data_IF_101641248408
#
_entry.id   IF_101641248408
#
_cell.length_a   1.000
_cell.length_b   1.000
_cell.length_c   1.000
_cell.angle_alpha   90.00
_cell.angle_beta   90.00
_cell.angle_gamma   90.00
#
_symmetry.space_group_name_H-M   'P 1'
#
loop_
_entity.id
_entity.type
_entity.pdbx_description
1 polymer ?
#
# COMPACT_ATOMS: atom_id res chain seq x y z
N UNK A 1 -10.36 -16.02 -17.36
CA UNK A 1 -9.34 -15.04 -17.65
C UNK A 1 -8.71 -14.60 -16.20
N UNK A 2 -9.38 -14.70 -14.88
CA UNK A 2 -8.40 -14.21 -13.27
C UNK A 2 -7.90 -15.31 -13.05
N UNK A 3 -8.17 -16.28 -13.29
CA UNK A 3 -7.35 -17.32 -12.60
C UNK A 3 -6.09 -17.90 -13.52
N UNK A 4 -6.10 -17.29 -14.90
CA UNK A 4 -4.76 -17.23 -15.49
C UNK A 4 -4.11 -16.04 -15.26
N UNK A 5 -4.48 -15.11 -14.29
CA UNK A 5 -3.83 -13.44 -14.04
C UNK A 5 -3.53 -13.20 -12.52
N UNK A 6 -4.06 -13.60 -11.56
CA UNK A 6 -4.04 -13.66 -10.47
C UNK A 6 -3.01 -14.91 -10.02
N UNK A 7 -1.78 -15.16 -9.34
CA UNK A 7 -1.14 -16.39 -9.09
C UNK A 7 -1.91 -17.42 -7.80
N UNK A 8 -1.57 -18.13 -7.32
CA UNK A 8 -2.11 -18.70 -6.00
C UNK A 8 -2.08 -18.34 -4.78
N UNK A 9 -3.33 -17.56 -4.35
CA UNK A 9 -2.52 -16.91 -2.99
C UNK A 9 -3.53 -18.36 -1.86
N UNK A 10 -3.15 -18.29 -0.53
CA UNK A 10 -3.41 -19.39 0.39
C UNK A 10 -4.67 -19.01 1.03
N UNK A 11 -5.14 -19.32 1.96
CA UNK A 11 -6.42 -19.71 2.25
C UNK A 11 -6.41 -18.43 4.00
N UNK A 12 -5.55 -17.50 4.15
CA UNK A 12 -5.38 -16.84 5.18
C UNK A 12 -6.56 -16.59 6.03
N UNK A 13 -7.31 -17.49 6.46
CA UNK A 13 -8.09 -17.31 7.67
C UNK A 13 -7.54 -18.22 9.21
N UNK A 14 -7.72 -16.99 10.04
CA UNK A 14 -6.88 -17.19 11.15
C UNK A 14 -6.99 -16.06 12.13
N UNK A 15 -8.06 -15.75 13.21
CA UNK A 15 -8.36 -14.43 13.71
C UNK A 15 -7.21 -13.83 13.95
N UNK A 16 -6.13 -13.89 13.82
CA UNK A 16 -4.99 -13.09 13.79
C UNK A 16 -3.86 -12.64 12.96
N UNK A 17 -4.24 -13.12 11.36
CA UNK A 17 -4.00 -13.43 10.18
C UNK A 17 -4.36 -11.70 9.48
N UNK A 18 -3.28 -11.27 9.13
CA UNK A 18 -3.36 -10.04 8.27
C UNK A 18 -4.42 -10.23 7.07
N UNK A 19 -5.34 -9.54 6.55
CA UNK A 19 -6.15 -9.88 5.60
C UNK A 19 -5.05 -9.16 4.35
N UNK A 20 -4.73 -10.26 4.27
CA UNK A 20 -4.01 -9.94 2.36
C UNK A 20 -5.37 -9.87 2.09
N UNK A 21 -5.21 -8.53 1.23
CA UNK A 21 -6.18 -8.33 -0.22
C UNK A 21 -6.19 -9.66 -1.40
N UNK A 22 -6.71 -10.87 -0.77
CA UNK A 22 -7.02 -11.72 -2.17
C UNK A 22 -7.90 -12.18 -3.01
N UNK A 23 -7.55 -13.31 -3.81
CA UNK A 23 -8.46 -13.18 -5.15
C UNK A 23 -10.15 -13.23 -3.94
N UNK A 24 -10.25 -12.60 -5.06
CA UNK A 24 -12.15 -13.08 -4.50
C UNK A 24 -12.36 -14.43 -4.69
N UNK A 25 -12.46 -14.88 -3.92
CA UNK A 25 -12.74 -16.57 -3.43
C UNK A 25 -14.34 -16.67 -4.11
N UNK A 26 -14.78 -15.85 -4.35
CA UNK A 26 -16.42 -16.24 -5.24
C UNK A 26 -16.69 -15.23 -6.35
N UNK A 27 -15.49 -14.86 -7.00
CA UNK A 27 -15.46 -13.93 -8.49
C UNK A 27 -15.55 -15.67 -9.21
N UNK A 28 -16.16 -15.65 -10.83
CA UNK A 28 -16.15 -16.50 -11.04
C UNK A 28 -14.99 -16.33 -11.87
N UNK A 29 -14.34 -17.78 -12.35
CA UNK A 29 -13.65 -17.62 -13.16
C UNK A 29 -13.78 -16.85 -14.81
N UNK A 30 -13.63 -16.15 -15.16
CA UNK A 30 -14.46 -15.26 -16.43
C UNK A 30 -13.79 -15.78 -17.45
N UNK A 31 -14.23 -16.79 -17.92
CA UNK A 31 -13.99 -17.27 -19.36
C UNK A 31 -14.68 -16.53 -20.22
N UNK A 32 -14.52 -17.07 -21.85
CA UNK A 32 -15.04 -16.51 -22.56
C UNK A 32 -16.55 -16.38 -22.52
N UNK A 33 -17.26 -17.14 -21.61
CA UNK A 33 -18.60 -17.29 -21.39
C UNK A 33 -18.98 -16.77 -20.09
N UNK A 34 -18.35 -16.43 -19.10
CA UNK A 34 -18.61 -15.70 -17.84
C UNK A 34 -18.20 -13.81 -18.05
N UNK A 35 -17.85 -13.39 -19.38
CA UNK A 35 -17.47 -12.00 -19.80
C UNK A 35 -18.89 -11.60 -18.99
N UNK A 36 -20.21 -12.14 -19.68
CA UNK A 36 -21.62 -11.50 -19.44
C UNK A 36 -22.16 -11.54 -17.92
N UNK A 37 -21.41 -11.88 -16.83
CA UNK A 37 -21.90 -11.73 -15.35
C UNK A 37 -20.48 -10.91 -14.49
N UNK A 38 -20.99 -9.40 -14.58
CA UNK A 38 -20.18 -8.72 -13.55
C UNK A 38 -20.95 -8.81 -12.43
N UNK A 39 -20.67 -9.19 -11.04
CA UNK A 39 -21.26 -9.34 -9.56
C UNK A 39 -21.29 -7.98 -9.32
N UNK A 40 -22.49 -7.64 -8.59
CA UNK A 40 -22.49 -6.17 -7.68
C UNK A 40 -21.39 -5.68 -7.00
N UNK A 41 -20.22 -6.33 -6.82
CA UNK A 41 -19.20 -5.56 -6.37
C UNK A 41 -18.58 -4.86 -7.34
N UNK A 42 -18.16 -3.98 -7.03
CA UNK A 42 -16.70 -2.95 -7.95
C UNK A 42 -15.27 -3.68 -8.09
N UNK A 43 -14.53 -3.91 -8.97
CA UNK A 43 -13.25 -4.34 -8.89
C UNK A 43 -13.02 -3.68 -9.50
N UNK A 44 -11.47 -3.77 -9.13
CA UNK A 44 -9.87 -3.15 -9.33
C UNK A 44 -9.16 -4.07 -10.05
N UNK A 45 -8.64 -3.46 -11.09
CA UNK A 45 -7.82 -4.00 -12.27
C UNK A 45 -6.06 -3.04 -12.01
N UNK A 46 -5.04 -4.02 -11.44
CA UNK A 46 -4.04 -2.87 -11.87
C UNK A 46 -2.68 -3.85 -12.40
N UNK A 47 -1.73 -3.41 -12.38
CA UNK A 47 -0.72 -3.71 -13.20
C UNK A 47 0.20 -4.89 -12.33
N UNK A 48 0.79 -5.72 -12.54
CA UNK A 48 1.67 -6.63 -11.72
C UNK A 48 2.71 -5.88 -10.61
N UNK A 49 3.21 -5.07 -11.80
CA UNK A 49 4.40 -3.99 -11.77
C UNK A 49 4.11 -2.38 -12.20
N UNK A 50 3.37 -2.37 -11.22
CA UNK A 50 3.46 -0.61 -11.38
C UNK A 50 3.77 0.14 -10.33
N UNK A 51 3.66 1.28 -10.60
CA UNK A 51 4.17 2.51 -9.46
C UNK A 51 2.72 3.75 -9.52
N UNK A 52 3.09 4.51 -8.41
CA UNK A 52 2.15 6.11 -8.61
C UNK A 52 0.63 5.31 -8.80
N UNK A 53 0.26 4.58 -8.94
CA UNK A 53 -1.58 4.29 -9.26
C UNK A 53 -1.90 4.18 -10.61
N UNK A 54 -0.12 4.04 -11.29
CA UNK A 54 -0.62 4.01 -13.00
C UNK A 54 -1.16 2.85 -13.19
N UNK A 55 -2.32 2.76 -14.73
CA UNK A 55 -2.78 1.71 -15.28
C UNK A 55 -4.28 1.00 -14.68
N UNK A 56 -4.44 1.51 -13.68
CA UNK A 56 -5.44 1.05 -12.56
C UNK A 56 -6.79 1.52 -13.61
N UNK A 57 -7.74 0.40 -13.54
CA UNK A 57 -8.98 0.15 -14.09
C UNK A 57 -10.23 0.28 -13.37
N UNK A 58 -11.04 0.74 -12.36
CA UNK A 58 -12.20 0.50 -12.01
C UNK A 58 -13.07 -0.85 -13.12
N UNK A 59 -13.46 -1.39 -12.41
CA UNK A 59 -14.79 -2.55 -13.38
C UNK A 59 -16.08 -2.88 -12.70
N UNK A 60 -16.62 -1.61 -12.88
CA UNK A 60 -17.87 -1.84 -12.75
C UNK A 60 -19.32 -2.46 -13.09
N UNK A 61 -18.77 -2.87 -14.92
CA UNK A 61 -19.88 -3.37 -15.82
C UNK A 61 -18.85 -4.31 -16.82
N UNK A 62 -19.50 -4.54 -17.91
CA UNK A 62 -18.97 -5.43 -18.45
C UNK A 62 -17.99 -4.77 -19.43
N UNK A 63 -18.03 -3.66 -20.37
CA UNK A 63 -17.75 -2.93 -21.55
C UNK A 63 -16.17 -2.54 -20.46
N UNK A 64 -15.42 -2.49 -19.52
CA UNK A 64 -14.78 -2.26 -18.40
C UNK A 64 -13.78 -3.45 -18.49
N UNK A 65 -14.11 -4.41 -19.26
CA UNK A 65 -13.21 -5.86 -19.20
C UNK A 65 -12.75 -5.87 -20.51
N UNK A 66 -13.62 -5.07 -21.43
CA UNK A 66 -13.04 -5.61 -22.81
C UNK A 66 -11.88 -4.47 -22.74
N UNK A 67 -12.00 -3.42 -22.26
CA UNK A 67 -11.52 -2.02 -22.50
C UNK A 67 -9.56 -3.18 -21.69
N UNK A 68 -9.60 -4.45 -20.64
CA UNK A 68 -8.79 -4.43 -20.10
C UNK A 68 -7.47 -4.69 -20.95
N UNK A 69 -7.89 -5.53 -22.12
CA UNK A 69 -6.95 -5.80 -23.36
C UNK A 69 -6.08 -4.67 -24.03
N UNK A 70 -6.96 -3.57 -24.20
CA UNK A 70 -6.02 -2.57 -24.41
C UNK A 70 -5.72 -2.03 -23.21
N UNK A 71 -5.47 -1.62 -22.15
CA UNK A 71 -4.96 -0.81 -21.03
C UNK A 71 -3.97 -1.72 -21.00
N UNK A 72 -3.72 -2.77 -20.59
CA UNK A 72 -2.51 -3.98 -20.56
C UNK A 72 -1.81 -4.55 -21.69
N UNK A 73 -2.44 -4.61 -22.62
CA UNK A 73 -1.97 -5.13 -23.93
C UNK A 73 -1.43 -6.49 -23.83
N UNK A 74 -1.18 -7.44 -25.07
CA UNK A 74 -1.03 -8.31 -25.36
C UNK A 74 0.33 -8.70 -24.50
N UNK A 75 -0.19 -10.19 -23.66
CA UNK A 75 1.11 -10.45 -22.79
C UNK A 75 1.68 -9.80 -21.67
N UNK A 76 1.47 -8.68 -21.42
CA UNK A 76 0.85 -7.94 -19.91
C UNK A 76 0.57 -8.97 -18.84
N UNK A 77 0.83 -8.76 -17.59
CA UNK A 77 0.23 -9.06 -16.46
C UNK A 77 0.16 -8.27 -15.68
N UNK A 78 -1.45 -8.14 -15.42
CA UNK A 78 -2.41 -7.61 -14.52
C UNK A 78 -2.83 -8.21 -12.88
N UNK A 79 -3.45 -7.87 -11.92
CA UNK A 79 -3.89 -8.64 -11.16
C UNK A 79 -5.61 -7.86 -10.82
N UNK A 80 -6.52 -8.71 -10.72
CA UNK A 80 -8.08 -8.02 -10.08
C UNK A 80 -8.47 -8.58 -9.01
N UNK A 81 -8.85 -7.58 -7.98
CA UNK A 81 -9.33 -7.41 -6.52
C UNK A 81 -10.46 -6.87 -6.16
N UNK A 82 -10.82 -6.92 -5.51
CA UNK A 82 -11.64 -6.00 -5.31
C UNK A 82 -11.85 -4.75 -4.96
N UNK A 83 -12.46 -3.82 -5.22
CA UNK A 83 -12.33 -2.26 -4.71
C UNK A 83 -12.82 -2.07 -3.31
N UNK A 84 -12.15 -1.57 -2.35
CA UNK A 84 -12.37 -1.37 -1.18
C UNK A 84 -12.64 0.19 -0.89
N UNK A 85 -13.40 0.58 -0.47
CA UNK A 85 -13.52 1.67 -0.34
C UNK A 85 -13.74 1.78 1.25
N UNK A 86 -12.25 3.07 1.32
CA UNK A 86 -11.57 3.13 3.17
C UNK A 86 -10.80 4.22 2.82
N UNK A 87 -10.07 4.34 4.14
CA UNK A 87 -8.56 5.15 4.72
C UNK A 87 -7.88 4.39 3.81
N UNK A 88 -7.20 5.02 3.01
CA UNK A 88 -6.04 4.42 1.97
C UNK A 88 -5.01 5.26 3.06
N UNK A 89 -3.88 4.68 3.63
CA UNK A 89 -3.04 4.59 4.54
C UNK A 89 -1.67 3.76 4.15
N UNK A 90 -0.68 4.37 4.98
CA UNK A 90 1.25 3.58 4.14
C UNK A 90 1.58 3.85 5.51
N UNK A 91 2.22 2.54 6.05
CA UNK A 91 3.44 2.45 7.13
C UNK A 91 4.49 2.58 6.44
N UNK A 92 5.36 3.80 7.09
CA UNK A 92 7.30 3.52 6.72
C UNK A 92 7.87 2.49 7.94
N UNK A 93 8.29 1.28 7.42
CA UNK A 93 9.10 0.58 8.45
C UNK A 93 10.48 1.16 8.21
N UNK A 94 11.43 0.39 9.69
CA UNK A 94 12.89 0.22 9.36
C UNK A 94 12.93 -1.27 9.20
N UNK A 95 13.84 -1.27 8.91
CA UNK A 95 13.80 -3.31 9.29
C UNK A 95 15.51 -3.90 8.99
N UNK A 96 16.01 -4.28 9.63
CA UNK A 96 17.35 -5.36 9.50
C UNK A 96 17.46 -6.49 8.83
N UNK A 97 16.16 -7.17 7.93
CA UNK A 97 15.79 -8.25 7.65
C UNK A 97 15.22 -9.38 8.54
N UNK A 98 15.50 -9.21 9.61
CA UNK A 98 14.64 -9.94 11.02
C UNK A 98 13.91 -9.35 11.90
N UNK A 99 14.08 -8.16 12.38
CA UNK A 99 12.86 -7.17 12.66
C UNK A 99 12.31 -5.66 12.24
N UNK A 100 11.10 -5.54 12.28
CA UNK A 100 10.57 -3.99 11.75
C UNK A 100 10.39 -3.37 12.79
N UNK A 101 10.62 -2.27 12.47
CA UNK A 101 10.13 -1.28 13.19
C UNK A 101 9.00 -0.12 12.78
N UNK A 102 7.61 0.06 12.21
CA UNK A 102 7.28 0.68 12.35
C UNK A 102 7.20 2.21 12.74
N UNK A 103 7.39 3.34 11.57
CA UNK A 103 8.36 4.42 12.17
C UNK A 103 7.38 5.64 11.81
N UNK A 104 6.27 5.49 10.59
CA UNK A 104 4.76 6.22 11.01
C UNK A 104 3.57 5.66 10.36
N UNK A 105 2.81 5.96 10.59
CA UNK A 105 0.98 5.84 10.13
C UNK A 105 1.09 6.94 8.96
N UNK A 106 0.41 6.85 7.88
CA UNK A 106 0.51 8.39 6.82
C UNK A 106 -0.77 8.15 6.21
N UNK A 107 -1.52 8.98 5.95
CA UNK A 107 -2.65 9.63 4.81
C UNK A 107 -2.22 9.46 3.94
N UNK A 108 -3.40 8.61 2.63
CA UNK A 108 -2.52 8.62 1.35
C UNK A 108 -3.97 9.29 0.68
N UNK A 109 -4.05 10.72 -0.07
CA UNK A 109 -5.07 10.81 -0.50
C UNK A 109 -5.21 10.57 -1.84
N UNK A 110 -6.06 9.74 -2.61
CA UNK A 110 -5.97 9.41 -3.83
C UNK A 110 -7.52 9.31 -4.35
N UNK A 111 -7.59 9.95 -5.60
CA UNK A 111 -8.50 9.65 -6.73
C UNK A 111 -8.65 8.84 -7.32
N UNK A 112 -9.90 7.92 -7.80
CA UNK A 112 -9.90 7.13 -8.03
C UNK A 112 -11.40 6.76 -9.00
N UNK A 113 -11.23 7.13 -10.15
CA UNK A 113 -12.30 7.20 -11.19
C UNK A 113 -12.35 6.21 -12.06
N UNK A 114 -13.02 6.14 -13.32
CA UNK A 114 -13.39 4.97 -14.15
C UNK A 114 -12.09 5.25 -15.46
N UNK A 115 -11.48 6.61 -15.06
CA UNK A 115 -10.42 6.92 -16.09
C UNK A 115 -8.77 6.71 -15.54
N UNK A 116 -8.73 6.27 -14.49
CA UNK A 116 -7.77 5.89 -13.25
C UNK A 116 -7.70 5.99 -11.86
N UNK A 117 -6.46 5.73 -11.49
CA UNK A 117 -5.81 6.52 -10.45
C UNK A 117 -5.12 7.38 -10.17
N UNK A 118 -5.12 8.62 -9.43
CA UNK A 118 -4.48 9.69 -9.03
C UNK A 118 -3.90 9.59 -7.48
N UNK A 119 -2.84 9.67 -6.85
CA UNK A 119 -2.21 10.01 -6.01
C UNK A 119 -1.91 11.51 -5.78
N UNK A 120 -2.79 12.70 -5.13
CA UNK A 120 -3.10 13.83 -4.65
C UNK A 120 -2.25 14.22 -3.53
N UNK A 121 -1.52 13.48 -2.33
CA UNK A 121 -0.88 13.73 -1.63
C UNK A 121 -1.20 12.89 -0.38
N UNK A 122 -1.07 13.45 0.81
CA UNK A 122 -0.83 12.90 2.14
C UNK A 122 -0.58 13.34 3.35
N UNK A 123 -0.86 13.31 4.17
CA UNK A 123 -0.88 13.48 5.39
C UNK A 123 0.31 12.38 6.68
N UNK A 124 1.30 12.80 7.11
CA UNK A 124 2.20 12.71 7.69
C UNK A 124 2.81 12.97 9.31
N UNK A 125 2.50 12.66 10.14
CA UNK A 125 1.93 11.29 10.55
C UNK A 125 0.61 11.14 10.29
N UNK A 126 -0.27 10.15 10.57
CA UNK A 126 -1.52 9.64 10.67
C UNK A 126 -2.38 9.35 11.50
N UNK A 127 -2.83 9.95 12.12
CA UNK A 127 -3.69 9.43 13.39
C UNK A 127 -5.13 9.06 13.46
N UNK A 128 -5.11 7.52 13.94
CA UNK A 128 -5.79 6.78 13.91
C UNK A 128 -6.54 5.67 14.61
N UNK A 129 -7.87 5.50 15.59
CA UNK A 129 -7.93 4.68 16.05
C UNK A 129 -6.84 3.27 15.86
N UNK A 130 -7.24 3.03 14.88
CA UNK A 130 -6.73 1.16 14.82
C UNK A 130 -5.06 1.65 14.35
N UNK A 131 -4.13 2.46 14.46
CA UNK A 131 -3.00 2.81 14.35
C UNK A 131 -1.89 1.72 15.07
N UNK A 132 -2.63 1.20 16.24
CA UNK A 132 -1.58 0.18 16.88
C UNK A 132 -1.81 -1.36 16.11
N UNK A 133 -2.98 -1.29 16.13
CA UNK A 133 -3.09 -2.93 14.89
C UNK A 133 -2.73 -2.62 13.57
N UNK A 134 -2.58 -1.59 13.14
CA UNK A 134 -2.06 -1.27 11.62
C UNK A 134 -0.56 -1.30 11.48
N UNK A 135 -0.15 -0.96 12.64
CA UNK A 135 1.67 -1.24 13.38
C UNK A 135 1.41 -2.48 13.17
N UNK A 136 1.16 -3.40 13.99
CA UNK A 136 1.69 -4.61 14.20
C UNK A 136 1.53 -5.26 12.78
N UNK A 137 0.46 -5.07 12.32
CA UNK A 137 -0.02 -5.98 11.08
C UNK A 137 1.35 -5.81 9.61
N UNK A 138 1.51 -4.27 9.79
CA UNK A 138 2.72 -3.95 8.94
C UNK A 138 4.22 -4.76 9.54
N UNK A 139 4.28 -4.55 10.82
CA UNK A 139 5.36 -5.24 11.60
C UNK A 139 5.67 -6.78 10.46
N UNK A 140 4.60 -7.86 11.11
CA UNK A 140 4.08 -8.92 10.83
C UNK A 140 4.15 -9.36 9.06
N UNK A 141 3.77 -8.46 8.58
CA UNK A 141 3.86 -8.31 6.79
C UNK A 141 5.52 -8.21 6.33
N UNK A 142 5.91 -7.27 7.23
CA UNK A 142 7.59 -6.91 6.67
C UNK A 142 8.37 -8.60 6.56
N UNK A 143 8.03 -8.79 8.49
CA UNK A 143 9.37 -9.85 9.02
C UNK A 143 8.74 -11.49 8.11
N UNK A 144 7.47 -11.19 8.01
CA UNK A 144 7.18 -12.85 7.17
C UNK A 144 7.97 -12.48 5.65
N UNK A 145 8.55 -11.55 5.15
CA UNK A 145 8.87 -11.89 3.62
C UNK A 145 10.33 -11.83 3.97
N UNK A 146 11.00 -12.60 3.23
CA UNK A 146 12.61 -12.79 3.46
C UNK A 146 13.03 -11.55 3.21
N UNK A 147 14.03 -11.20 3.55
CA UNK A 147 14.73 -10.25 2.40
C UNK A 147 14.74 -8.91 2.67
N UNK A 148 13.46 -8.36 3.40
CA UNK A 148 13.47 -7.06 3.28
C UNK A 148 14.45 -5.98 4.56
N UNK A 149 15.05 -5.36 3.85
CA UNK A 149 15.68 -4.88 4.62
C UNK A 149 16.10 -3.15 4.09
N UNK A 150 16.25 -2.50 5.60
CA UNK A 150 16.55 -0.77 5.05
C UNK A 150 15.19 -0.08 4.99
N UNK A 151 14.49 0.79 4.78
CA UNK A 151 13.26 1.73 4.58
C UNK A 151 12.22 0.63 3.50
N UNK A 152 11.09 -0.01 4.04
CA UNK A 152 9.85 -0.18 3.62
C UNK A 152 8.61 0.39 4.23
N UNK A 153 7.41 0.47 2.65
CA UNK A 153 7.04 0.93 3.12
C UNK A 153 5.65 -0.08 3.20
N UNK A 154 4.35 0.14 3.07
CA UNK A 154 3.67 -0.92 3.37
C UNK A 154 1.84 -0.28 3.30
N UNK A 155 1.13 -0.25 2.13
CA UNK A 155 0.30 0.22 1.94
C UNK A 155 -1.05 -0.66 2.68
N UNK A 156 -2.15 0.38 2.79
CA UNK A 156 -3.15 -0.41 3.52
C UNK A 156 -4.18 0.25 3.01
N UNK A 157 -5.49 -0.59 2.80
CA UNK A 157 -6.88 0.38 3.20
C UNK A 157 -7.32 -0.08 4.41
N UNK A 158 -8.22 0.81 5.49
CA UNK A 158 -8.94 0.90 6.20
C UNK A 158 -10.45 1.57 6.08
N UNK A 159 -11.21 -0.22 6.45
CA UNK A 159 -12.50 0.06 6.06
C UNK A 159 -13.15 0.01 7.75
N UNK A 160 -14.11 0.40 7.80
CA UNK A 160 -14.24 0.73 9.57
C UNK A 160 -13.35 -0.07 10.24
N UNK A 161 -13.30 -1.40 10.94
CA UNK A 161 -12.88 -1.71 11.76
C UNK A 161 -11.67 -3.44 11.24
N UNK A 162 -11.65 -3.76 9.82
CA UNK A 162 -11.01 -4.16 8.92
C UNK A 162 -9.69 -3.49 8.44
N UNK A 163 -8.82 -4.08 8.28
CA UNK A 163 -7.47 -3.44 7.65
C UNK A 163 -7.06 -4.12 6.43
N UNK A 164 -6.61 -3.91 5.61
CA UNK A 164 -6.38 -4.85 4.53
C UNK A 164 -5.07 -4.15 3.42
N UNK A 165 -4.29 -5.30 3.73
CA UNK A 165 -3.08 -4.70 2.82
C UNK A 165 -3.01 -5.03 1.48
N UNK A 166 -2.38 -4.08 0.53
CA UNK A 166 -2.42 -3.47 -0.20
C UNK A 166 -0.90 -4.00 -1.13
N UNK A 167 -0.12 -3.32 -0.57
CA UNK A 167 0.90 -3.24 -1.69
C UNK A 167 2.16 -3.81 0.23
N UNK A 168 3.29 -4.11 -0.50
CA UNK A 168 4.86 -3.83 0.33
C UNK A 168 5.60 -3.26 -0.88
N UNK A 169 6.29 -1.75 -0.60
CA UNK A 169 7.12 -1.25 -1.08
C UNK A 169 8.46 -0.92 -0.60
N UNK A 170 9.55 -2.38 -1.09
CA UNK A 170 10.80 -2.41 -0.63
C UNK A 170 11.95 -1.46 -1.21
N UNK A 171 11.25 0.00 -0.70
CA UNK A 171 12.11 1.14 -1.35
C UNK A 171 11.35 2.27 -0.21
N UNK A 172 11.65 3.67 -0.58
CA UNK A 172 10.97 4.77 -0.01
C UNK A 172 10.13 5.10 -0.68
N UNK A 173 9.55 5.60 0.11
CA UNK A 173 7.58 6.03 -0.57
C UNK A 173 7.71 7.84 -0.43
N UNK A 174 6.57 8.47 -1.11
CA UNK A 174 6.51 9.56 -0.96
C UNK A 174 6.55 10.28 0.34
N UNK A 175 6.04 9.41 1.50
CA UNK A 175 6.04 10.13 2.67
C UNK A 175 7.05 9.79 3.68
N UNK A 176 8.21 9.61 2.97
CA UNK A 176 9.46 10.02 3.25
C UNK A 176 10.00 11.42 3.40
N UNK A 177 9.51 11.59 2.58
CA UNK A 177 9.83 13.43 1.83
C UNK A 177 9.15 14.28 3.22
N UNK A 178 8.10 14.08 3.59
CA UNK A 178 8.14 14.49 4.60
C UNK A 178 8.50 14.06 6.22
N UNK A 179 8.06 12.97 6.27
CA UNK A 179 8.54 12.09 7.70
C UNK A 179 10.04 12.45 8.32
N UNK A 180 11.18 12.34 7.39
CA UNK A 180 12.36 12.86 7.44
C UNK A 180 12.70 14.38 8.05
N UNK A 181 11.58 15.21 7.80
CA UNK A 181 11.94 16.69 8.52
C UNK A 181 11.31 16.88 10.06
N UNK A 182 10.28 16.00 9.89
CA UNK A 182 9.84 15.68 11.57
C UNK A 182 10.07 15.08 12.47
N UNK A 183 10.29 13.90 12.08
CA UNK A 183 10.96 12.40 13.36
C UNK A 183 12.69 13.00 13.64
N UNK A 184 12.28 12.14 14.74
CA UNK A 184 13.62 12.59 15.91
C UNK A 184 14.41 11.76 15.81
N UNK A 185 14.81 10.96 14.68
CA UNK A 185 15.58 10.46 14.14
C UNK A 185 16.03 10.42 12.68
N UNK A 186 17.23 10.42 12.52
CA UNK A 186 18.15 10.25 11.02
C UNK A 186 17.57 9.49 10.25
N UNK A 187 16.81 8.83 10.00
CA UNK A 187 16.60 7.68 9.03
C UNK A 187 17.33 6.65 7.93
N UNK A 188 18.09 7.52 7.10
CA UNK A 188 19.22 6.95 6.77
C UNK A 188 20.14 6.58 6.98
N UNK A 189 20.85 7.43 8.44
CA UNK A 189 21.90 6.77 9.02
C UNK A 189 21.67 6.03 9.64
N UNK A 190 20.24 5.92 10.36
CA UNK A 190 19.55 4.57 11.55
C UNK A 190 19.59 3.42 10.57
N UNK A 191 19.13 2.87 9.56
CA UNK A 191 19.13 2.41 8.22
C UNK A 191 20.96 1.67 7.90
N UNK A 192 21.74 2.74 7.70
CA UNK A 192 23.39 2.30 7.59
C UNK A 192 23.54 1.74 9.10
N UNK A 193 23.38 2.12 9.66
CA UNK A 193 24.26 1.43 11.21
C UNK A 193 23.33 0.20 11.44
N UNK A 194 21.93 -0.49 11.29
CA UNK A 194 21.24 -1.57 11.29
C UNK A 194 22.37 -1.86 10.07
N UNK A 195 22.45 -2.08 8.93
CA UNK A 195 23.21 -3.12 8.02
C UNK A 195 24.15 -3.31 8.49
N UNK A 196 24.96 -2.04 9.01
CA UNK A 196 26.13 -2.75 9.60
C UNK A 196 26.51 -3.26 10.56
N UNK A 197 25.32 -3.23 11.60
CA UNK A 197 25.29 -3.72 12.61
C UNK A 197 25.88 -3.34 13.99
N UNK A 198 25.62 -1.83 13.92
CA UNK A 198 26.15 -0.96 14.79
C UNK A 198 25.37 -0.42 15.71
N UNK A 199 23.99 -0.44 15.45
CA UNK A 199 23.11 -0.71 16.27
C UNK A 199 21.77 -2.02 15.83
N UNK A 200 20.98 -2.57 17.08
CA UNK A 200 19.88 -3.24 16.82
C UNK A 200 18.43 -2.20 16.38
N UNK A 201 17.45 -2.96 16.42
CA UNK A 201 16.16 -2.02 16.15
C UNK A 201 15.32 -1.78 17.77
N UNK A 202 16.14 -2.83 18.58
CA UNK A 202 15.91 -2.10 19.64
C UNK A 202 16.70 -0.94 20.71
N UNK A 203 17.82 -0.47 20.06
CA UNK A 203 18.33 0.62 20.23
C UNK A 203 18.02 1.66 19.77
N UNK A 204 16.82 1.79 18.82
CA UNK A 204 16.10 3.25 18.11
C UNK A 204 15.63 4.16 18.79
N UNK A 205 15.30 3.85 20.04
CA UNK A 205 14.66 4.21 21.09
C UNK A 205 13.22 4.40 20.45
N UNK A 206 12.27 5.38 21.30
CA UNK A 206 11.16 6.01 20.88
C UNK A 206 11.06 6.75 19.73
N UNK A 207 10.03 6.43 18.82
CA UNK A 207 9.76 7.47 17.83
C UNK A 207 8.89 8.38 17.76
N UNK A 208 9.32 9.78 17.68
CA UNK A 208 8.63 11.11 17.85
C UNK A 208 8.05 11.85 17.07
N UNK A 209 7.57 12.57 16.80
CA UNK A 209 7.71 13.44 15.38
C UNK A 209 7.27 15.22 16.39
N UNK A 210 8.12 16.16 15.43
CA UNK A 210 8.17 17.65 16.24
C UNK A 210 6.81 18.59 15.85
N UNK A 211 6.31 18.12 14.53
CA UNK A 211 4.88 18.50 13.59
C UNK A 211 4.16 17.58 13.09
N UNK A 212 3.55 18.23 12.30
CA UNK A 212 2.90 17.14 11.16
C UNK A 212 3.75 17.79 9.71
N UNK A 213 3.60 16.63 8.75
CA UNK A 213 3.76 17.21 7.15
C UNK A 213 2.50 16.61 6.33
N UNK A 214 2.02 18.13 6.03
CA UNK A 214 1.48 17.96 4.71
C UNK A 214 1.95 17.50 2.68
N UNK A 215 1.54 16.87 2.45
CA UNK A 215 2.11 16.44 1.00
C UNK A 215 1.21 16.45 0.31
N UNK A 216 1.27 16.76 -1.09
CA UNK A 216 0.38 17.54 -2.09
C UNK A 216 1.17 17.90 -3.45
N UNK A 217 0.40 17.16 -4.88
CA UNK A 217 0.66 17.90 -5.94
C UNK A 217 0.14 18.96 -6.41
N UNK A 218 0.85 20.44 -6.77
CA UNK A 218 0.39 21.10 -7.11
C UNK A 218 -0.40 21.12 -8.83
N UNK A 219 -0.73 22.16 -9.43
CA UNK A 219 -0.97 22.05 -10.99
C UNK A 219 -0.03 22.26 -12.10
N UNK A 220 0.99 21.77 -11.69
CA UNK A 220 2.10 21.10 -12.56
C UNK A 220 2.71 19.85 -12.25
N UNK A 221 1.84 19.58 -11.34
CA UNK A 221 2.14 17.70 -10.82
C UNK A 221 3.22 17.48 -9.86
N UNK A 222 4.04 19.04 -9.53
CA UNK A 222 5.37 18.95 -9.01
C UNK A 222 4.94 18.55 -7.08
N UNK A 223 5.27 17.80 -6.37
CA UNK A 223 4.95 17.84 -5.15
C UNK A 223 5.51 18.81 -4.07
N UNK A 224 4.87 19.20 -3.45
CA UNK A 224 4.99 20.35 -2.41
C UNK A 224 4.39 19.54 -0.84
N UNK A 225 5.55 20.28 -0.27
CA UNK A 225 6.10 19.51 1.34
C UNK A 225 5.49 20.57 2.06
N UNK A 226 4.51 21.07 2.72
CA UNK A 226 4.09 21.75 4.28
C UNK A 226 4.04 20.96 5.38
N UNK A 227 4.80 21.57 6.24
CA UNK A 227 5.03 21.69 7.68
C UNK A 227 4.25 22.24 8.48
N UNK A 228 3.56 21.68 9.28
CA UNK A 228 2.40 22.16 10.27
C UNK A 228 2.68 22.18 11.81
N UNK A 229 2.72 23.05 12.62
CA UNK A 229 2.99 22.89 13.87
C UNK A 229 2.44 22.47 14.47
N UNK A 230 2.34 21.62 15.87
CA UNK A 230 1.65 20.82 16.55
C UNK A 230 0.49 21.91 17.61
#
# INVERSE_FOLDING_TARGET
>A
FFDTINGDYGDGSNDNAVHIMQKPKDIPVLDNSDRDVVKENKLIAKPRFGVDCDDIKIIASKNDIDDLEEIYGDGSRFIVQPYIEGDVCSVCLISDGKEALPISLNKQIVEIDENGGEYLGGYVPYEHPLKDKVFKYAKLACEYVPGLKGFIGIDFIIEDDYIYLLEINSRFTTSYVGLQKIININIAKTIIDLIDKKISVEDIGEITYSSKASLYKNDDGILEIRIEDN
#
